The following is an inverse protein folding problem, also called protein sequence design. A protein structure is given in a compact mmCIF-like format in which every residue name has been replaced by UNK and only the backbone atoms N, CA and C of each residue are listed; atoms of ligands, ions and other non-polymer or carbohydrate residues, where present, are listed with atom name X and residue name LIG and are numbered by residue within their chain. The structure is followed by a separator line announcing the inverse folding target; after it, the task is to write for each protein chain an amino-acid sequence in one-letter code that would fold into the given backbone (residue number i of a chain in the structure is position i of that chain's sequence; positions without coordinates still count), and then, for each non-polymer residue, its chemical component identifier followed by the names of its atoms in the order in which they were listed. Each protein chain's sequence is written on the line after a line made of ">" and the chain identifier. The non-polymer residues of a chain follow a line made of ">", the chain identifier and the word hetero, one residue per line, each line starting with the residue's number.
data_IF_797562923141
#
_entry.id   IF_797562923141
#
_cell.length_a   1.000
_cell.length_b   1.000
_cell.length_c   1.000
_cell.angle_alpha   90.00
_cell.angle_beta   90.00
_cell.angle_gamma   90.00
#
_symmetry.space_group_name_H-M   'P 1'
#
loop_
_entity.id
_entity.type
_entity.pdbx_description
1 polymer ?
#
# COMPACT_ATOMS: atom_id res chain seq x y z
N UNK A 1 12.12 -4.08 -9.74
CA UNK A 1 12.40 -2.70 -9.18
C UNK A 1 13.35 -2.65 -8.02
N UNK A 2 12.87 -3.14 -7.29
CA UNK A 2 13.28 -3.13 -5.59
C UNK A 2 14.70 -3.48 -5.72
N UNK A 3 15.48 -4.34 -6.25
CA UNK A 3 16.76 -4.75 -6.27
C UNK A 3 17.51 -3.70 -6.59
N UNK A 4 16.75 -3.24 -7.81
CA UNK A 4 17.93 -2.28 -8.71
C UNK A 4 18.06 -1.10 -8.01
N UNK A 5 16.60 -0.66 -7.39
CA UNK A 5 16.51 0.98 -7.02
C UNK A 5 16.10 1.08 -5.40
N UNK A 6 15.79 0.23 -4.86
CA UNK A 6 15.15 0.34 -3.48
C UNK A 6 16.78 -0.17 -2.61
N UNK A 7 16.54 0.99 -1.34
CA UNK A 7 17.75 1.08 -0.60
C UNK A 7 17.12 0.82 1.02
N UNK A 8 17.06 -0.18 1.92
CA UNK A 8 16.73 -0.32 2.75
C UNK A 8 17.33 0.50 4.07
N UNK A 9 16.73 1.31 4.87
CA UNK A 9 17.08 1.95 6.10
C UNK A 9 17.47 1.27 7.34
N UNK A 10 18.23 1.55 7.92
CA UNK A 10 18.61 0.71 9.17
C UNK A 10 18.06 0.88 10.25
N UNK A 11 17.35 1.52 10.34
CA UNK A 11 16.53 2.44 11.51
C UNK A 11 15.14 1.10 11.36
N UNK A 12 14.50 0.87 9.95
CA UNK A 12 13.23 0.25 9.81
C UNK A 12 13.53 -1.41 8.61
N UNK A 13 15.31 -1.90 8.81
CA UNK A 13 14.97 -2.99 8.42
C UNK A 13 15.96 -3.85 9.31
N UNK A 14 15.62 -5.11 9.04
CA UNK A 14 17.01 -5.65 10.25
C UNK A 14 18.25 -6.22 9.30
N UNK A 15 18.04 -5.83 7.61
CA UNK A 15 19.28 -6.21 6.80
C UNK A 15 18.99 -4.95 5.94
N UNK A 16 19.74 -3.38 6.73
CA UNK A 16 19.36 -2.23 5.70
C UNK A 16 20.90 -2.59 4.61
N UNK A 17 20.52 -1.92 3.71
CA UNK A 17 21.36 -1.92 2.63
C UNK A 17 20.68 -2.39 1.02
N UNK A 18 20.91 -2.54 0.09
CA UNK A 18 20.48 -2.68 -1.31
C UNK A 18 18.88 -3.88 -0.91
N UNK A 19 18.29 -3.70 -1.53
CA UNK A 19 16.97 -4.79 -1.32
C UNK A 19 17.27 -5.77 -1.87
N UNK A 20 16.86 -7.32 -1.52
CA UNK A 20 17.24 -8.38 -2.15
C UNK A 20 16.04 -9.00 -1.98
N UNK A 21 15.99 -9.72 -3.40
CA UNK A 21 14.45 -10.68 -3.44
C UNK A 21 15.17 -12.45 -2.81
N UNK A 22 16.15 -12.69 -3.22
CA UNK A 22 16.53 -13.87 -2.32
C UNK A 22 16.04 -13.84 -0.96
N UNK A 23 16.59 -12.58 -0.54
CA UNK A 23 15.92 -12.61 1.12
C UNK A 23 14.34 -13.42 1.60
N UNK A 24 13.17 -12.95 0.37
CA UNK A 24 11.78 -13.01 0.23
C UNK A 24 11.22 -13.40 -0.78
N UNK A 25 11.74 -14.17 -1.53
CA UNK A 25 11.20 -14.68 -2.84
C UNK A 25 9.88 -15.54 -2.75
N UNK A 26 9.20 -15.45 -2.14
CA UNK A 26 7.67 -15.43 -2.27
C UNK A 26 7.12 -14.01 -2.55
N UNK A 27 7.77 -12.79 -2.05
CA UNK A 27 7.13 -11.69 -2.92
C UNK A 27 7.18 -11.23 -4.05
N UNK A 28 8.18 -12.25 -4.58
CA UNK A 28 8.44 -11.93 -6.22
C UNK A 28 7.50 -11.83 -7.41
N UNK A 29 6.73 -13.01 -7.14
CA UNK A 29 5.73 -13.48 -8.11
C UNK A 29 4.52 -12.08 -7.39
N UNK A 30 4.27 -12.09 -6.08
CA UNK A 30 3.04 -10.97 -5.85
C UNK A 30 3.68 -9.43 -6.25
N UNK A 31 5.15 -9.22 -6.13
CA UNK A 31 4.84 -7.72 -6.94
C UNK A 31 5.11 -7.72 -8.76
N UNK A 32 5.74 -9.21 -9.59
CA UNK A 32 4.86 -9.10 -10.49
C UNK A 32 3.79 -9.32 -10.87
N UNK A 33 2.57 -10.28 -10.34
CA UNK A 33 1.31 -9.57 -10.23
C UNK A 33 0.67 -8.14 -10.51
N UNK A 34 0.89 -7.79 -9.57
CA UNK A 34 1.12 -6.25 -9.08
C UNK A 34 1.27 -5.68 -10.55
N UNK A 35 2.16 -5.80 -11.41
CA UNK A 35 2.89 -5.58 -12.73
C UNK A 35 2.20 -6.19 -13.88
N UNK A 36 1.31 -7.10 -13.60
CA UNK A 36 0.95 -8.12 -14.50
C UNK A 36 -0.54 -6.76 -15.17
N UNK A 37 -0.62 -7.09 -16.72
CA UNK A 37 -1.86 -5.98 -17.02
C UNK A 37 -3.10 -6.49 -17.10
N UNK A 38 -3.07 -7.67 -16.97
CA UNK A 38 -4.53 -8.58 -17.05
C UNK A 38 -4.66 -8.77 -15.73
N UNK A 39 -3.71 -8.87 -14.58
CA UNK A 39 -4.38 -9.11 -13.40
C UNK A 39 -4.89 -7.28 -12.73
N UNK A 40 -6.18 -7.54 -12.19
CA UNK A 40 -7.07 -6.28 -11.91
C UNK A 40 -6.81 -6.56 -10.32
N UNK A 41 -6.87 -7.45 -9.34
CA UNK A 41 -6.87 -7.41 -7.89
C UNK A 41 -5.74 -8.75 -7.46
N UNK A 42 -5.22 -8.40 -6.58
CA UNK A 42 -4.43 -9.45 -5.73
C UNK A 42 -4.75 -9.40 -4.40
N UNK A 43 -4.99 -10.34 -3.59
CA UNK A 43 -5.02 -10.67 -1.89
C UNK A 43 -3.94 -11.61 -1.68
N UNK A 44 -3.30 -10.72 -0.51
CA UNK A 44 -2.20 -11.30 0.07
C UNK A 44 -2.60 -11.69 1.37
N UNK A 45 -3.07 -12.97 2.00
CA UNK A 45 -3.45 -13.64 3.29
C UNK A 45 -2.05 -13.86 4.06
N UNK A 46 -1.79 -13.57 4.93
CA UNK A 46 -0.03 -13.60 5.28
C UNK A 46 -0.42 -13.63 7.12
N UNK A 47 0.55 -14.52 7.97
CA UNK A 47 1.49 -14.41 8.59
C UNK A 47 2.00 -12.67 9.29
N UNK A 48 1.89 -12.61 10.39
CA UNK A 48 2.74 -11.40 10.50
C UNK A 48 3.76 -11.06 10.44
N UNK A 49 4.13 -10.32 9.94
CA UNK A 49 5.55 -10.08 9.78
C UNK A 49 6.61 -10.12 8.72
N UNK A 50 5.90 -10.89 7.41
CA UNK A 50 6.48 -11.40 6.28
C UNK A 50 6.23 -10.39 5.16
N UNK A 51 6.43 -9.06 5.19
CA UNK A 51 6.56 -8.28 3.77
C UNK A 51 5.59 -7.86 2.90
N UNK A 52 4.45 -8.05 3.55
CA UNK A 52 2.74 -7.52 3.14
C UNK A 52 3.49 -6.11 2.67
N UNK A 53 3.99 -4.80 4.36
CA UNK A 53 3.62 -3.55 4.09
C UNK A 53 4.79 -3.34 3.27
N UNK A 54 6.27 -4.01 2.74
CA UNK A 54 7.64 -3.59 2.04
C UNK A 54 6.51 -3.87 0.29
N UNK A 55 5.93 -4.84 0.32
CA UNK A 55 5.52 -5.09 -0.83
C UNK A 55 5.02 -4.23 -1.52
N UNK A 56 3.76 -3.49 -0.20
CA UNK A 56 3.28 -1.94 -0.88
C UNK A 56 4.23 -0.91 -1.07
N UNK A 57 5.43 -0.75 -0.44
CA UNK A 57 6.58 0.13 -0.71
C UNK A 57 7.36 0.15 -1.96
N UNK A 58 7.35 -0.95 -2.13
CA UNK A 58 7.89 -1.51 -3.29
C UNK A 58 7.48 -1.36 -4.72
N UNK A 59 6.10 -1.73 -4.82
CA UNK A 59 4.69 -1.07 -5.42
C UNK A 59 4.90 0.18 -5.57
N UNK A 60 4.85 1.24 -5.04
CA UNK A 60 4.78 2.66 -4.99
C UNK A 60 6.06 2.74 -5.23
N UNK A 61 7.19 2.50 -5.44
CA UNK A 61 8.22 2.93 -5.36
C UNK A 61 8.58 2.47 -7.22
N UNK A 62 8.16 1.63 -7.77
CA UNK A 62 8.08 0.82 -8.73
C UNK A 62 6.79 2.44 -9.99
N UNK A 63 6.11 2.53 -8.88
CA UNK A 63 5.20 3.14 -9.82
C UNK A 63 5.34 4.59 -9.88
N UNK A 64 6.06 5.27 -9.29
CA UNK A 64 6.75 6.70 -9.22
C UNK A 64 7.33 6.55 -10.25
N UNK A 65 8.45 5.61 -10.16
CA UNK A 65 9.53 5.74 -11.26
C UNK A 65 9.20 5.39 -12.71
N UNK A 66 8.21 4.13 -12.49
CA UNK A 66 8.03 3.27 -13.65
C UNK A 66 7.03 3.77 -14.73
N UNK A 67 5.77 4.36 -13.91
CA UNK A 67 3.76 4.01 -14.22
C UNK A 67 3.55 5.39 -13.32
N UNK A 68 3.96 6.75 -13.65
CA UNK A 68 3.02 7.39 -12.48
C UNK A 68 1.56 7.15 -12.76
N UNK A 69 0.99 7.07 -11.69
CA UNK A 69 -0.50 7.44 -11.59
C UNK A 69 -1.17 7.55 -10.38
N UNK A 70 -2.62 7.77 -10.33
CA UNK A 70 -2.62 8.15 -8.60
C UNK A 70 -3.09 6.84 -8.22
N UNK A 71 -2.22 7.09 -7.37
CA UNK A 71 -2.43 6.27 -6.24
C UNK A 71 -2.63 6.41 -4.66
N UNK A 72 -3.42 5.44 -4.01
CA UNK A 72 -4.07 5.79 -2.47
C UNK A 72 -3.31 4.32 -1.69
N UNK A 73 -3.13 4.66 -0.53
CA UNK A 73 -2.95 3.57 0.47
C UNK A 73 -3.88 3.95 1.56
N UNK A 74 -4.42 2.69 2.06
CA UNK A 74 -5.47 2.68 3.51
C UNK A 74 -4.93 1.96 4.20
N UNK A 75 -4.69 2.51 5.21
CA UNK A 75 -4.19 1.69 6.50
C UNK A 75 -5.41 2.18 7.37
N UNK A 76 -5.59 1.09 8.88
CA UNK A 76 -6.36 0.60 9.49
C UNK A 76 -6.68 2.30 10.39
N UNK A 77 -6.06 3.18 10.50
CA UNK A 77 -6.45 4.38 10.95
C UNK A 77 -5.20 5.39 10.38
N UNK A 78 -5.83 6.91 10.74
CA UNK A 78 -4.70 7.82 9.85
C UNK A 78 -3.84 7.87 10.68
N UNK A 79 -3.50 7.79 12.35
CA UNK A 79 -2.47 8.06 12.87
C UNK A 79 -1.66 6.80 12.64
N UNK A 80 -1.71 5.33 12.38
CA UNK A 80 -0.99 4.86 11.74
C UNK A 80 -0.20 5.13 10.51
N UNK A 81 -0.97 5.54 9.46
CA UNK A 81 -1.07 5.70 7.93
C UNK A 81 -0.28 7.12 8.16
N UNK A 82 0.58 7.83 8.91
CA UNK A 82 1.22 9.29 9.37
C UNK A 82 2.51 8.34 9.78
N UNK A 83 2.30 7.39 10.87
CA UNK A 83 3.35 6.68 11.29
C UNK A 83 4.02 6.04 10.17
N UNK A 84 3.56 5.37 9.37
CA UNK A 84 4.19 4.32 8.19
C UNK A 84 4.96 5.96 7.18
N UNK A 85 3.94 6.72 7.00
CA UNK A 85 4.55 7.44 6.17
C UNK A 85 6.13 8.16 6.72
N UNK A 86 5.72 8.35 7.95
CA UNK A 86 7.09 8.84 8.39
C UNK A 86 8.44 8.00 8.82
N UNK A 87 7.77 6.80 8.64
CA UNK A 87 9.41 5.78 9.43
C UNK A 87 9.41 4.45 8.36
N UNK A 88 8.51 4.89 7.10
CA UNK A 88 8.91 3.95 6.05
C UNK A 88 9.14 4.42 4.76
N UNK A 89 7.93 5.18 4.49
CA UNK A 89 8.05 6.19 3.36
C UNK A 89 8.92 7.16 2.83
N UNK A 90 9.03 7.99 4.04
CA UNK A 90 9.75 9.42 4.27
C UNK A 90 11.47 8.85 3.74
N UNK A 91 11.95 7.75 4.36
CA UNK A 91 13.10 7.52 4.20
C UNK A 91 13.40 6.32 3.37
N UNK A 92 12.45 5.38 2.78
CA UNK A 92 12.49 5.17 1.62
C UNK A 92 12.57 6.19 0.36
N UNK A 93 12.16 7.29 0.54
CA UNK A 93 11.87 8.42 -0.71
C UNK A 93 13.39 8.99 -0.47
N UNK A 94 14.20 9.24 0.59
CA UNK A 94 15.20 10.18 0.60
C UNK A 94 16.38 8.97 0.43
N UNK A 95 16.44 7.27 0.72
CA UNK A 95 17.18 6.73 0.15
C UNK A 95 17.43 6.34 -1.04
N UNK A 96 16.46 6.69 -1.71
CA UNK A 96 16.50 6.47 -3.33
C UNK A 96 16.41 7.83 -3.90
N UNK A 97 17.62 8.05 -4.73
CA UNK A 97 18.05 8.79 -5.87
C UNK A 97 16.62 8.88 -6.37
N UNK A 98 16.61 8.51 -7.26
CA UNK A 98 15.17 8.25 -8.10
C UNK A 98 14.05 8.64 -7.64
N UNK A 99 13.29 8.23 -6.24
CA UNK A 99 12.57 8.37 -5.85
C UNK A 99 12.66 10.42 -5.77
N UNK A 100 13.76 10.47 -4.61
CA UNK A 100 13.74 11.89 -4.29
C UNK A 100 13.73 13.05 -5.55
N UNK A 101 14.00 12.76 -6.50
CA UNK A 101 14.03 13.83 -7.50
C UNK A 101 12.98 14.10 -8.03
N UNK A 102 11.53 13.03 -8.07
CA UNK A 102 10.20 13.10 -8.81
C UNK A 102 9.43 13.13 -7.33
N UNK A 103 9.90 13.52 -6.11
CA UNK A 103 9.14 14.11 -5.31
C UNK A 103 9.12 15.64 -4.92
N UNK A 104 7.96 16.02 -4.89
CA UNK A 104 7.54 17.89 -4.73
C UNK A 104 7.25 18.03 -3.44
N UNK A 105 8.29 18.20 -2.34
CA UNK A 105 8.13 18.08 -1.02
C UNK A 105 7.33 18.94 -0.25
N UNK A 106 7.26 20.64 -1.47
CA UNK A 106 6.69 21.61 -0.99
C UNK A 106 5.07 22.15 -1.07
N UNK A 107 4.96 21.02 -2.39
CA UNK A 107 3.72 20.48 -3.00
C UNK A 107 2.89 19.40 -1.90
N UNK A 108 3.35 18.61 -1.03
CA UNK A 108 3.30 17.32 0.09
C UNK A 108 2.46 17.95 0.92
N UNK A 109 1.67 17.41 1.83
CA UNK A 109 1.08 16.90 3.20
C UNK A 109 1.41 16.06 3.59
N UNK A 110 0.82 15.56 5.28
CA UNK A 110 1.18 14.52 5.91
C UNK A 110 0.03 13.22 5.26
N UNK A 111 -0.80 13.62 4.48
CA UNK A 111 -1.89 12.93 3.84
C UNK A 111 -1.91 12.44 2.59
N UNK A 112 -0.97 13.60 1.72
CA UNK A 112 -0.95 13.61 0.44
C UNK A 112 0.28 13.78 -0.39
N UNK A 113 1.07 13.03 -0.83
CA UNK A 113 2.53 13.40 -1.44
C UNK A 113 2.54 13.57 -3.08
N UNK A 114 3.02 14.76 -3.58
CA UNK A 114 3.32 14.91 -4.94
C UNK A 114 4.22 14.42 -5.63
N UNK A 115 4.29 13.72 -6.60
CA UNK A 115 5.62 13.57 -7.69
C UNK A 115 4.87 14.04 -9.12
N UNK A 116 6.08 13.93 -9.72
CA UNK A 116 5.91 13.73 -11.01
C UNK A 116 5.04 12.96 -11.79
N UNK A 117 3.64 13.70 -12.52
CA UNK A 117 2.41 12.79 -13.40
C UNK A 117 1.76 12.06 -12.24
N UNK A 118 1.84 12.17 -10.93
CA UNK A 118 1.24 11.38 -9.64
C UNK A 118 0.85 11.71 -8.75
N UNK A 119 0.34 11.66 -7.71
CA UNK A 119 0.12 11.68 -6.68
C UNK A 119 -0.36 10.30 -5.56
N UNK A 120 0.29 10.51 -4.20
CA UNK A 120 0.16 9.14 -3.57
C UNK A 120 -0.94 10.25 -1.99
N UNK A 121 -2.18 9.30 -1.85
CA UNK A 121 -2.86 9.93 -0.43
C UNK A 121 -2.77 8.54 0.58
N UNK A 122 -2.25 9.20 1.41
CA UNK A 122 -2.37 7.98 2.43
C UNK A 122 -3.52 7.81 3.54
N UNK A 123 -4.40 6.97 3.66
CA UNK A 123 -6.25 7.60 4.39
C UNK A 123 -5.88 6.33 5.58
N UNK A 124 -6.84 6.49 6.62
CA UNK A 124 -7.15 6.04 7.32
C UNK A 124 -8.45 5.21 7.21
N UNK A 125 -8.52 3.69 7.10
CA UNK A 125 -10.32 3.37 6.81
C UNK A 125 -11.48 3.70 7.95
N UNK A 126 -10.73 4.69 8.84
CA UNK A 126 -11.95 5.49 9.35
C UNK A 126 -12.45 6.90 9.26
N UNK A 127 -11.75 7.49 7.72
CA UNK A 127 -11.68 8.39 6.86
C UNK A 127 -12.74 8.60 5.68
N UNK A 128 -14.30 8.02 5.96
CA UNK A 128 -15.02 7.60 4.49
C UNK A 128 -14.32 8.69 3.45
N UNK A 129 -15.07 10.26 4.19
CA UNK A 129 -15.00 11.13 3.34
C UNK A 129 -13.53 11.20 2.34
N UNK A 130 -12.56 11.05 3.21
CA UNK A 130 -11.13 11.12 2.63
C UNK A 130 -11.29 10.02 0.94
N UNK A 131 -11.66 8.73 1.38
CA UNK A 131 -11.40 7.60 0.74
C UNK A 131 -12.72 7.59 -0.35
N UNK A 132 -13.57 8.75 -0.47
CA UNK A 132 -14.27 9.13 -1.65
C UNK A 132 -13.91 10.17 -1.98
N UNK A 133 -12.85 10.46 -2.06
CA UNK A 133 -12.30 12.36 -2.57
C UNK A 133 -11.96 12.06 -4.11
N UNK A 134 -11.26 11.57 -4.19
CA UNK A 134 -10.84 11.62 -5.92
C UNK A 134 -10.79 10.16 -6.60
N UNK A 135 -10.31 9.78 -8.23
CA UNK A 135 -10.37 8.96 -8.79
C UNK A 135 -8.48 8.26 -8.39
N UNK A 136 -8.18 7.21 -8.34
CA UNK A 136 -7.49 6.08 -7.88
C UNK A 136 -7.29 4.93 -8.80
N UNK A 137 -6.34 5.01 -9.35
CA UNK A 137 -5.70 3.82 -10.59
C UNK A 137 -5.33 2.61 -9.58
N UNK A 138 -4.24 2.82 -8.88
CA UNK A 138 -3.80 1.73 -8.01
C UNK A 138 -4.41 1.98 -6.53
N UNK A 139 -4.98 0.88 -5.69
CA UNK A 139 -5.26 0.81 -4.21
C UNK A 139 -5.07 0.09 -3.56
N UNK A 140 -4.02 0.41 -2.66
CA UNK A 140 -3.87 -0.43 -1.36
C UNK A 140 -4.48 -0.50 -0.22
N UNK A 141 -4.68 -1.66 0.08
CA UNK A 141 -5.34 -1.64 1.65
C UNK A 141 -4.65 -2.61 2.27
N UNK A 142 -3.96 -2.14 3.22
CA UNK A 142 -2.76 -2.76 4.28
C UNK A 142 -3.57 -3.13 5.24
N UNK A 143 -3.84 -4.45 5.84
CA UNK A 143 -4.31 -5.19 7.08
C UNK A 143 -5.92 -4.63 7.46
N UNK A 144 -6.82 -5.50 5.92
CA UNK A 144 -8.06 -5.54 5.63
C UNK A 144 -8.79 -5.85 6.79
N UNK A 145 -8.19 -6.93 7.78
CA UNK A 145 -8.69 -7.36 8.97
C UNK A 145 -8.98 -6.65 10.30
N UNK A 146 -8.40 -5.66 9.77
CA UNK A 146 -8.22 -4.62 11.24
C UNK A 146 -9.21 -3.45 11.23
N UNK A 147 -9.78 -3.13 9.63
CA UNK A 147 -10.88 -2.38 9.22
C UNK A 147 -11.82 -2.34 10.16
N UNK A 148 -12.40 -1.07 10.37
CA UNK A 148 -14.35 -1.36 11.15
C UNK A 148 -14.73 -1.82 10.55
N UNK A 149 -15.77 -2.64 10.82
CA UNK A 149 -16.94 -3.33 9.91
C UNK A 149 -18.20 -2.20 9.19
N UNK A 150 -18.60 -2.75 8.44
CA UNK A 150 -19.88 -1.75 8.15
C UNK A 150 -20.59 -1.52 8.84
N UNK A 151 -21.02 -0.01 9.27
CA UNK A 151 -22.29 -0.48 10.21
C UNK A 151 -23.28 0.20 9.75
N UNK A 152 -24.51 0.36 10.27
CA UNK A 152 -26.16 0.86 9.45
C UNK A 152 -25.74 2.48 9.00
N UNK A 153 -24.77 3.04 9.28
CA UNK A 153 -24.27 4.71 9.58
C UNK A 153 -23.51 4.77 8.10
N UNK A 154 -22.89 3.71 8.18
CA UNK A 154 -21.02 4.21 7.53
C UNK A 154 -20.86 2.80 6.74
N UNK A 155 -20.45 3.41 5.42
CA UNK A 155 -20.09 2.08 4.10
C UNK A 155 -19.09 1.86 4.28
N UNK A 156 -19.12 0.60 4.02
CA UNK A 156 -17.71 -0.17 3.95
C UNK A 156 -16.55 0.62 3.27
N UNK A 157 -15.65 0.66 4.42
CA UNK A 157 -14.25 1.76 3.75
C UNK A 157 -13.59 0.70 2.23
N UNK A 158 -13.38 -0.46 2.31
CA UNK A 158 -12.98 -1.29 1.42
C UNK A 158 -14.24 -0.73 -0.14
N UNK A 159 -15.14 -0.83 -0.03
CA UNK A 159 -16.01 -0.55 -1.03
C UNK A 159 -16.02 0.95 -1.39
N UNK A 160 -16.55 1.67 -0.74
CA UNK A 160 -15.42 3.28 -0.72
C UNK A 160 -14.39 3.27 -1.57
N UNK A 161 -12.98 2.96 -1.24
CA UNK A 161 -11.93 2.86 -1.64
C UNK A 161 -11.99 2.26 -3.32
N UNK A 162 -12.54 1.31 -3.47
CA UNK A 162 -13.06 0.15 -4.47
C UNK A 162 -13.62 1.09 -5.89
N UNK A 163 -14.65 2.01 -5.44
CA UNK A 163 -15.42 2.85 -6.28
C UNK A 163 -14.63 3.77 -6.81
N UNK A 164 -13.72 4.29 -6.22
CA UNK A 164 -12.70 5.26 -7.39
C UNK A 164 -11.46 4.60 -7.66
N UNK A 165 -11.41 3.55 -7.73
CA UNK A 165 -10.94 3.01 -9.06
C UNK A 165 -11.84 2.67 -10.31
N UNK A 166 -12.59 2.78 -10.60
CA UNK A 166 -13.62 2.46 -12.05
C UNK A 166 -13.31 3.70 -13.02
N UNK A 167 -12.87 4.55 -12.72
CA UNK A 167 -12.27 5.05 -13.61
C UNK A 167 -11.40 5.10 -14.73
N UNK A 168 -10.55 3.75 -13.84
CA UNK A 168 -9.37 3.49 -14.57
C UNK A 168 -9.71 1.60 -15.70
N UNK A 169 -9.07 1.46 -16.76
CA UNK A 169 -9.75 -0.11 -17.02
C UNK A 169 -8.41 -0.54 -16.46
N UNK A 170 -7.10 -0.36 -16.42
CA UNK A 170 -5.81 -1.20 -16.03
C UNK A 170 -5.93 -0.76 -14.57
N UNK A 171 -6.80 -0.64 -13.39
CA UNK A 171 -6.59 -0.39 -12.04
C UNK A 171 -6.22 -1.80 -11.54
N UNK A 172 -5.20 -1.33 -10.22
CA UNK A 172 -4.97 -2.34 -9.47
C UNK A 172 -4.97 -2.00 -8.25
N UNK A 173 -5.79 -3.12 -7.66
CA UNK A 173 -6.04 -3.43 -6.08
C UNK A 173 -5.48 -4.47 -5.52
N UNK A 174 -4.39 -3.86 -4.58
CA UNK A 174 -3.75 -5.38 -3.60
C UNK A 174 -4.63 -4.88 -1.51
N UNK A 175 -4.93 -6.46 -1.58
CA UNK A 175 -5.42 -5.93 -0.19
C UNK A 175 -4.62 -6.69 0.48
N UNK A 176 -3.91 -6.78 1.85
CA UNK A 176 -3.27 -8.16 3.04
C UNK A 176 -4.35 -8.12 3.98
N UNK A 177 -4.10 -8.59 4.18
CA UNK A 177 -5.18 -9.60 5.65
C UNK A 177 -3.77 -10.41 6.25
N UNK A 178 -4.36 -10.56 7.45
CA UNK A 178 -3.37 -11.23 8.84
C UNK A 178 -4.55 -12.46 9.09
N UNK A 179 -4.03 -13.62 9.22
CA UNK A 179 -4.32 -14.55 9.83
C UNK A 179 -4.70 -14.66 11.24
N UNK A 180 -5.60 -13.89 11.81
CA UNK A 180 -5.64 -13.78 13.32
C UNK A 180 -6.41 -15.50 13.61
N UNK A 181 -5.89 -15.69 14.91
CA UNK A 181 -6.20 -17.32 15.26
C UNK A 181 -7.68 -16.88 15.83
N UNK A 182 -7.99 -15.88 16.12
CA UNK A 182 -9.86 -15.54 16.31
C UNK A 182 -10.50 -15.83 15.42
N UNK A 183 -10.24 -15.85 14.11
CA UNK A 183 -11.14 -15.96 12.95
C UNK A 183 -10.61 -17.20 12.88
N UNK A 184 -10.26 -18.22 12.85
CA UNK A 184 -10.17 -19.97 13.51
C UNK A 184 -11.44 -20.33 14.42
N UNK A 185 -12.42 -19.54 14.21
CA UNK A 185 -13.66 -20.02 15.04
C UNK A 185 -14.12 -20.98 14.82
N UNK A 186 -14.51 -22.09 15.97
CA UNK A 186 -14.70 -23.34 16.01
C UNK A 186 -15.27 -23.53 14.89
N UNK A 187 -15.42 -24.76 13.94
CA UNK A 187 -16.62 -24.82 13.03
C UNK A 187 -17.87 -25.70 13.99
N UNK A 188 -19.13 -24.97 13.65
CA UNK A 188 -20.42 -24.97 13.65
C UNK A 188 -20.79 -26.56 13.81
N UNK A 189 -20.65 -27.29 15.33
CA UNK A 189 -21.37 -28.89 14.92
C UNK A 189 -23.19 -28.54 14.72
N UNK A 190 -23.19 -28.71 13.32
CA UNK A 190 -24.63 -28.75 13.28
C UNK A 190 -25.27 -30.20 13.03
#
# INVERSE_FOLDING_TARGET
>A
WAERYRILDAKTSGSPGPCRNDKTPYLVGIMDELCNYETEEVIFVKPTQVGGTETILNSIGRIIQQDPSPTMVVYPSDTLGESIKKNRIDPMLNASPELKRRYHESDSSVSELQFDGMYLVIVGSNSPSQLASRPIRNLFLDEVDKYPGASKKESDPISLATERTKTFRNRKIFKTSTLSLIHISEPTRH
#
